data_IF_954313625804
#
_entry.id   IF_954313625804
#
_cell.length_a   1.000
_cell.length_b   1.000
_cell.length_c   1.000
_cell.angle_alpha   90.00
_cell.angle_beta   90.00
_cell.angle_gamma   90.00
#
_symmetry.space_group_name_H-M   'P 1'
#
loop_
_entity.id
_entity.type
_entity.pdbx_description
1 polymer ?
#
# COMPACT_ATOMS: atom_id res chain seq x y z
N UNK A 1 11.26 24.91 2.29
CA UNK A 1 11.73 26.23 3.36
C UNK A 1 12.37 26.78 3.90
N UNK A 2 13.40 26.48 4.22
CA UNK A 2 14.92 26.57 4.60
C UNK A 2 15.83 27.01 3.00
N UNK A 3 15.52 26.23 2.34
CA UNK A 3 16.72 26.32 1.02
C UNK A 3 16.45 27.42 0.24
N UNK A 4 14.91 27.47 0.22
CA UNK A 4 14.28 28.81 -0.30
C UNK A 4 13.73 30.10 0.40
N UNK A 5 13.62 30.49 1.65
CA UNK A 5 13.43 31.20 2.48
C UNK A 5 12.12 31.64 2.73
N UNK A 6 10.93 30.64 2.64
CA UNK A 6 9.79 30.80 2.52
C UNK A 6 9.55 30.92 3.56
N UNK A 7 7.87 31.01 4.40
CA UNK A 7 7.52 31.33 5.36
C UNK A 7 7.07 29.94 5.63
N UNK A 8 6.91 29.47 7.16
CA UNK A 8 6.85 28.42 7.60
C UNK A 8 5.50 28.12 7.60
N UNK A 9 4.78 29.01 7.29
CA UNK A 9 2.81 28.64 6.85
C UNK A 9 2.58 27.44 5.76
N UNK A 10 4.06 28.04 5.02
CA UNK A 10 3.39 26.91 3.97
C UNK A 10 3.73 25.45 4.33
N UNK A 11 4.43 25.05 5.37
CA UNK A 11 4.56 23.52 5.71
C UNK A 11 3.54 23.43 7.13
N UNK A 12 2.36 23.67 7.08
CA UNK A 12 1.29 23.65 7.45
C UNK A 12 0.12 22.93 6.30
N UNK A 13 0.46 21.20 6.31
CA UNK A 13 -0.02 20.68 5.23
C UNK A 13 -1.40 20.08 6.00
N UNK A 14 -1.09 19.72 7.37
CA UNK A 14 -2.54 19.25 8.00
C UNK A 14 -3.79 20.11 8.21
N UNK A 15 -4.39 19.50 8.90
CA UNK A 15 -5.49 20.12 9.17
C UNK A 15 -5.32 21.01 10.83
N UNK A 16 -4.38 20.48 11.60
CA UNK A 16 -4.04 21.26 12.72
C UNK A 16 -2.60 21.78 12.25
N UNK A 17 -2.42 22.95 13.52
CA UNK A 17 -1.30 24.28 13.21
C UNK A 17 -0.14 23.91 13.30
N UNK A 18 0.04 22.40 13.35
CA UNK A 18 0.99 22.40 13.82
C UNK A 18 2.04 22.28 12.21
N UNK A 19 3.58 22.08 12.24
CA UNK A 19 4.41 22.37 11.47
C UNK A 19 4.52 20.47 10.57
N UNK A 20 4.14 20.51 9.60
CA UNK A 20 4.77 19.33 8.76
C UNK A 20 6.16 19.37 9.10
N UNK A 21 7.10 17.83 9.13
CA UNK A 21 8.35 17.54 9.18
C UNK A 21 8.31 16.52 8.66
N UNK A 22 9.73 16.16 8.13
CA UNK A 22 10.23 14.91 7.52
C UNK A 22 10.64 13.77 8.10
N UNK A 23 10.06 12.93 9.03
CA UNK A 23 10.84 11.69 8.94
C UNK A 23 11.79 10.85 8.36
N UNK A 24 13.00 9.89 8.31
CA UNK A 24 13.16 8.98 7.60
C UNK A 24 13.13 8.17 8.13
N UNK A 25 12.53 6.57 8.15
CA UNK A 25 12.73 5.69 8.31
C UNK A 25 13.06 4.33 8.02
N UNK A 26 14.20 3.96 8.47
CA UNK A 26 14.38 2.48 7.71
C UNK A 26 14.05 1.37 8.47
N UNK A 27 13.12 0.33 7.34
CA UNK A 27 12.66 -0.90 7.78
C UNK A 27 13.29 -1.63 6.74
N UNK A 28 14.05 -2.52 7.16
CA UNK A 28 14.22 -3.90 6.03
C UNK A 28 15.15 -3.76 5.13
N UNK A 29 15.75 -2.44 4.71
CA UNK A 29 16.89 -1.81 3.95
C UNK A 29 15.90 -1.29 3.24
N UNK A 30 14.80 -0.46 3.12
CA UNK A 30 14.06 0.65 2.49
C UNK A 30 13.95 1.98 3.43
N UNK A 31 14.22 3.07 2.87
CA UNK A 31 14.42 4.16 3.62
C UNK A 31 12.62 4.69 3.32
N UNK A 32 12.05 4.79 4.11
CA UNK A 32 10.20 5.36 4.08
C UNK A 32 10.75 6.91 4.33
N UNK A 33 9.69 7.77 3.40
CA UNK A 33 9.69 9.21 4.68
C UNK A 33 8.99 9.35 4.81
N UNK A 34 8.20 9.57 5.63
CA UNK A 34 7.27 10.02 6.92
C UNK A 34 6.53 11.51 6.93
N UNK A 35 5.83 11.69 6.45
CA UNK A 35 5.29 13.06 6.47
C UNK A 35 4.23 13.33 7.51
N UNK A 36 3.95 14.16 7.97
CA UNK A 36 3.10 14.64 9.10
C UNK A 36 2.32 15.62 8.64
N UNK A 37 1.20 15.30 8.54
CA UNK A 37 -0.03 15.82 7.55
C UNK A 37 -1.48 15.66 8.21
N UNK A 38 -1.29 15.71 9.67
CA UNK A 38 -2.56 15.59 10.53
C UNK A 38 -4.04 15.70 10.07
N UNK A 39 -4.75 14.74 10.50
CA UNK A 39 -5.98 14.53 10.23
C UNK A 39 -6.11 14.59 8.37
N UNK A 40 -5.38 14.32 7.60
CA UNK A 40 -5.55 14.10 6.14
C UNK A 40 -4.87 12.71 6.09
N UNK A 41 -5.88 11.86 5.62
CA UNK A 41 -5.47 10.58 4.58
C UNK A 41 -4.15 10.77 3.53
N UNK A 42 -3.14 9.59 4.15
CA UNK A 42 -1.83 10.53 2.74
C UNK A 42 -2.17 8.56 1.96
N UNK A 43 -2.46 8.64 0.98
CA UNK A 43 -3.24 7.51 -0.14
C UNK A 43 -2.24 7.44 -1.46
N UNK A 44 -1.26 6.84 -1.10
CA UNK A 44 0.07 6.83 -2.04
C UNK A 44 -0.24 5.56 -3.08
N UNK A 45 -0.37 5.48 -3.92
CA UNK A 45 -1.01 4.63 -5.17
C UNK A 45 0.24 3.58 -5.20
N UNK A 46 1.77 4.08 -5.43
CA UNK A 46 3.12 3.43 -5.68
C UNK A 46 2.77 2.13 -4.20
N UNK A 47 2.56 2.72 -2.90
CA UNK A 47 2.65 1.84 -2.19
C UNK A 47 1.30 0.47 -2.19
N UNK A 48 0.36 1.33 -2.26
CA UNK A 48 -0.71 0.28 -2.92
C UNK A 48 -0.64 -0.81 -4.08
N UNK A 49 0.32 -0.44 -5.16
CA UNK A 49 0.58 -1.04 -5.66
C UNK A 49 1.70 -2.13 -5.57
N UNK A 50 2.19 -1.64 -4.81
CA UNK A 50 3.45 -2.23 -4.45
C UNK A 50 3.06 -3.96 -3.41
N UNK A 51 2.25 -3.09 -2.86
CA UNK A 51 1.44 -4.50 -1.85
C UNK A 51 0.45 -5.55 -2.05
N UNK A 52 -0.21 -4.88 -3.26
CA UNK A 52 -1.42 -5.72 -3.34
C UNK A 52 -1.50 -5.91 -5.07
N UNK A 53 -0.20 -5.80 -5.76
CA UNK A 53 0.03 -6.67 -7.51
C UNK A 53 1.63 -6.68 -7.56
N UNK A 54 2.19 -7.64 -7.91
CA UNK A 54 2.59 -8.46 -8.26
C UNK A 54 2.91 -7.90 -9.90
N UNK A 55 3.65 -6.74 -9.83
CA UNK A 55 4.19 -6.47 -10.99
C UNK A 55 5.86 -6.21 -11.61
N UNK A 56 6.44 -6.73 -12.98
CA UNK A 56 7.62 -6.52 -13.11
C UNK A 56 8.19 -4.98 -13.09
N UNK A 57 7.06 -4.16 -13.18
CA UNK A 57 7.56 -2.70 -12.85
C UNK A 57 6.64 -2.12 -12.41
N UNK A 58 6.83 -0.88 -11.13
CA UNK A 58 6.02 -0.16 -10.83
C UNK A 58 6.08 1.13 -11.01
N UNK A 59 6.95 1.86 -12.32
CA UNK A 59 6.66 2.89 -12.61
C UNK A 59 5.61 3.34 -13.44
N UNK A 60 5.26 4.98 -12.99
CA UNK A 60 3.74 5.52 -13.51
C UNK A 60 3.49 4.77 -15.05
N UNK A 61 4.60 4.81 -15.49
CA UNK A 61 3.66 4.94 -17.11
C UNK A 61 3.47 3.33 -17.59
N UNK A 62 4.48 2.43 -16.97
CA UNK A 62 4.26 0.98 -16.51
C UNK A 62 2.83 0.53 -16.08
N UNK A 63 2.52 1.06 -14.78
CA UNK A 63 1.61 0.47 -13.88
C UNK A 63 0.11 1.36 -15.19
N UNK A 64 0.42 2.19 -15.65
CA UNK A 64 -0.80 2.84 -16.25
C UNK A 64 -0.89 2.58 -17.45
N UNK A 65 0.10 1.83 -18.29
CA UNK A 65 0.03 1.12 -19.58
C UNK A 65 -0.78 -0.89 -19.01
N UNK A 66 -0.28 -1.38 -18.41
CA UNK A 66 -0.92 -2.27 -17.71
C UNK A 66 -2.77 -2.38 -16.71
N UNK A 67 -2.62 -1.20 -16.58
CA UNK A 67 -4.07 -1.14 -15.55
C UNK A 67 -5.19 -0.28 -16.86
N UNK A 68 -4.56 0.70 -17.00
CA UNK A 68 -5.60 1.98 -18.04
C UNK A 68 -5.21 1.89 -19.54
N UNK A 69 -4.54 1.07 -19.79
CA UNK A 69 -4.13 1.39 -21.33
C UNK A 69 -3.90 2.75 -21.51
N UNK A 70 -2.83 3.20 -20.99
CA UNK A 70 -2.61 4.55 -21.18
C UNK A 70 -1.63 4.72 -21.03
N UNK A 71 -0.61 5.48 -21.15
CA UNK A 71 0.70 5.66 -21.64
C UNK A 71 1.33 7.27 -20.68
N UNK A 72 2.31 7.51 -20.21
CA UNK A 72 2.57 9.05 -19.79
C UNK A 72 2.37 9.77 -21.03
N UNK A 73 2.92 11.61 -20.57
CA UNK A 73 3.51 11.71 -21.69
C UNK A 73 4.91 12.18 -21.61
N UNK A 74 5.74 11.65 -23.68
CA UNK A 74 6.90 11.27 -23.30
C UNK A 74 7.77 12.41 -23.15
N UNK A 75 8.32 13.10 -21.95
CA UNK A 75 9.27 14.07 -21.90
C UNK A 75 10.43 13.64 -21.14
N UNK A 76 11.94 13.55 -21.86
CA UNK A 76 12.90 13.00 -21.57
C UNK A 76 13.20 14.21 -19.96
N UNK A 77 13.88 13.81 -19.00
CA UNK A 77 14.45 15.02 -17.77
C UNK A 77 15.19 15.52 -18.27
N UNK A 78 16.21 15.59 -19.22
CA UNK A 78 16.88 16.16 -19.79
C UNK A 78 16.49 17.42 -20.40
N UNK A 79 15.40 17.79 -21.02
CA UNK A 79 15.03 18.65 -21.92
C UNK A 79 14.08 19.56 -20.99
N UNK A 80 13.81 19.30 -20.01
CA UNK A 80 12.19 19.90 -19.20
C UNK A 80 13.10 21.47 -18.58
N UNK A 81 14.38 21.69 -18.47
CA UNK A 81 15.14 22.77 -18.53
C UNK A 81 14.41 24.16 -19.65
N UNK A 82 14.94 23.23 -20.89
CA UNK A 82 15.15 24.05 -21.67
C UNK A 82 13.66 24.19 -22.28
N UNK A 83 12.72 23.26 -22.77
CA UNK A 83 11.22 23.23 -22.83
C UNK A 83 10.54 24.24 -21.59
N UNK A 84 11.22 24.68 -20.63
CA UNK A 84 10.89 25.81 -19.34
C UNK A 84 11.09 27.16 -20.29
N UNK A 85 12.49 27.48 -20.55
CA UNK A 85 12.94 28.39 -20.76
C UNK A 85 12.53 28.84 -22.58
N UNK A 86 12.42 27.99 -23.31
CA UNK A 86 11.96 28.43 -24.82
C UNK A 86 10.77 28.84 -25.15
N UNK A 87 9.86 29.11 -24.57
CA UNK A 87 8.64 29.84 -24.64
C UNK A 87 6.90 29.41 -23.82
N UNK A 88 6.09 30.26 -23.78
CA UNK A 88 4.98 29.54 -23.73
C UNK A 88 4.34 28.35 -23.72
N UNK A 89 4.20 28.12 -25.21
CA UNK A 89 4.01 27.23 -25.77
C UNK A 89 4.75 25.74 -25.16
N UNK A 90 6.04 25.63 -25.25
CA UNK A 90 6.56 24.83 -24.66
C UNK A 90 6.41 24.44 -22.70
N UNK A 91 6.21 25.81 -22.53
CA UNK A 91 5.71 25.58 -21.09
C UNK A 91 4.21 25.36 -20.74
N UNK A 92 3.53 25.41 -21.66
CA UNK A 92 2.50 24.64 -21.78
C UNK A 92 1.82 22.96 -22.16
N UNK A 93 3.23 22.48 -22.89
CA UNK A 93 3.46 21.20 -22.73
C UNK A 93 4.42 20.37 -21.68
N UNK A 94 4.43 21.60 -20.95
CA UNK A 94 5.28 20.83 -19.52
C UNK A 94 4.20 20.47 -18.31
N UNK A 95 2.91 22.03 -18.42
CA UNK A 95 2.19 21.87 -17.64
C UNK A 95 0.71 20.61 -18.48
N UNK A 96 0.41 19.93 -19.14
CA UNK A 96 0.09 19.14 -19.27
C UNK A 96 0.23 18.23 -19.17
N UNK A 97 2.25 17.77 -19.29
CA UNK A 97 2.92 16.57 -18.64
C UNK A 97 2.75 16.63 -17.53
N UNK A 98 2.58 17.64 -16.50
CA UNK A 98 2.47 17.40 -14.97
C UNK A 98 0.84 17.03 -14.85
N UNK A 99 0.45 17.52 -15.32
CA UNK A 99 -1.16 17.14 -15.22
C UNK A 99 -1.77 15.84 -15.62
N UNK A 100 -1.22 15.30 -16.40
CA UNK A 100 -1.34 13.81 -16.89
C UNK A 100 -0.75 13.18 -15.75
N UNK A 101 0.08 13.17 -15.64
CA UNK A 101 1.16 12.66 -14.33
C UNK A 101 0.40 12.58 -12.55
N UNK A 102 -0.61 13.85 -12.77
CA UNK A 102 -1.04 13.70 -11.91
C UNK A 102 -2.74 13.46 -11.49
N UNK A 103 -3.14 13.59 -12.79
CA UNK A 103 -4.41 12.14 -13.16
C UNK A 103 -4.58 10.90 -12.73
N UNK A 104 -3.24 10.59 -13.98
CA UNK A 104 -3.15 9.10 -13.95
C UNK A 104 -3.37 8.17 -12.45
N UNK A 105 -2.91 9.01 -11.54
CA UNK A 105 -3.19 7.79 -9.91
C UNK A 105 -4.27 8.02 -9.17
N UNK A 106 -5.16 9.41 -10.14
CA UNK A 106 -6.91 9.16 -9.73
C UNK A 106 -7.40 8.14 -10.27
N UNK A 107 -6.87 8.13 -11.89
CA UNK A 107 -7.74 6.81 -12.40
C UNK A 107 -7.54 5.53 -12.21
N UNK A 108 -6.31 5.57 -11.71
CA UNK A 108 -5.31 3.96 -11.33
C UNK A 108 -6.76 3.96 -9.61
N UNK A 109 -6.82 4.35 -9.28
CA UNK A 109 -7.03 4.49 -7.82
C UNK A 109 -8.82 4.00 -7.97
N UNK A 110 -9.62 5.01 -9.15
CA UNK A 110 -10.85 4.41 -9.32
C UNK A 110 -10.84 2.99 -9.97
N UNK A 111 -10.02 2.86 -10.87
CA UNK A 111 -10.55 1.51 -11.84
C UNK A 111 -10.01 0.52 -10.87
N UNK A 112 -9.45 0.61 -9.79
CA UNK A 112 -8.85 -0.17 -9.14
C UNK A 112 -9.95 -0.25 -7.69
N UNK A 113 -10.52 0.44 -7.49
CA UNK A 113 -11.65 0.73 -6.77
C UNK A 113 -10.86 0.63 -4.97
N UNK A 114 -9.73 1.18 -4.91
CA UNK A 114 -8.34 1.40 -3.87
C UNK A 114 -9.40 1.61 -2.41
N UNK A 115 -9.90 2.79 -2.59
CA UNK A 115 -10.41 3.95 -1.16
C UNK A 115 -11.78 2.89 -1.17
N UNK A 116 -12.77 2.58 -1.80
CA UNK A 116 -13.51 1.35 -1.16
C UNK A 116 -13.11 0.32 -0.96
N UNK A 117 -11.94 -0.54 -0.91
CA UNK A 117 -11.74 -1.45 -0.56
C UNK A 117 -10.89 -1.50 0.86
N UNK A 118 -10.13 -0.13 0.94
CA UNK A 118 -9.31 0.27 1.96
C UNK A 118 -10.43 0.80 3.05
N UNK A 119 -11.65 1.39 2.42
CA UNK A 119 -12.59 1.37 3.41
C UNK A 119 -13.25 0.29 3.82
N UNK A 120 -13.81 -0.56 3.55
CA UNK A 120 -14.33 -1.89 3.95
C UNK A 120 -13.60 -2.79 4.88
N UNK A 121 -12.28 -2.77 4.34
CA UNK A 121 -11.08 -3.30 5.18
C UNK A 121 -10.99 -2.91 6.43
N UNK A 122 -10.90 -0.97 6.45
CA UNK A 122 -10.83 -0.20 7.85
C UNK A 122 -12.02 -0.75 8.72
N UNK A 123 -13.00 -0.93 7.97
CA UNK A 123 -14.63 -0.93 8.95
C UNK A 123 -14.45 -2.67 9.28
N UNK A 124 -14.33 -3.68 8.62
CA UNK A 124 -14.04 -5.14 9.22
C UNK A 124 -13.40 -5.19 10.13
N UNK A 125 -11.79 -4.71 10.15
CA UNK A 125 -10.78 -5.31 10.84
C UNK A 125 -10.57 -4.25 11.69
N UNK A 126 -11.66 -2.58 12.19
CA UNK A 126 -11.57 -2.15 12.71
C UNK A 126 -10.60 -0.99 13.15
N UNK A 127 -9.64 -1.09 12.50
CA UNK A 127 -8.25 0.05 11.89
C UNK A 127 -8.37 1.04 11.15
N UNK A 128 -7.37 2.28 11.55
CA UNK A 128 -7.55 3.43 10.69
C UNK A 128 -6.72 2.79 9.29
N UNK A 129 -7.36 3.65 8.27
CA UNK A 129 -7.34 3.44 7.15
C UNK A 129 -5.47 3.58 6.66
N UNK A 130 -5.08 4.96 7.64
CA UNK A 130 -3.32 5.14 7.22
C UNK A 130 -2.60 3.59 7.90
N UNK A 131 -3.31 2.91 8.87
CA UNK A 131 -2.30 1.47 9.50
C UNK A 131 -2.30 0.37 8.28
N UNK A 132 -3.61 0.50 7.45
CA UNK A 132 -3.59 -0.66 6.37
C UNK A 132 -2.44 0.02 5.27
N UNK A 133 -2.00 1.10 4.79
CA UNK A 133 -0.81 1.16 4.40
C UNK A 133 0.69 1.18 4.73
N UNK A 134 0.42 1.15 5.98
CA UNK A 134 2.00 2.02 6.73
C UNK A 134 2.24 0.58 7.75
N UNK A 135 1.55 -0.08 8.05
CA UNK A 135 1.26 -1.60 9.36
C UNK A 135 1.69 -2.91 8.59
N UNK A 136 1.83 -3.63 9.26
CA UNK A 136 1.43 -5.57 8.79
C UNK A 136 0.33 -6.07 9.22
N UNK A 137 0.06 -6.97 8.85
CA UNK A 137 -0.89 -7.56 8.95
C UNK A 137 -1.32 -7.88 10.54
N UNK A 138 -0.89 -8.14 11.40
CA UNK A 138 -0.41 -8.15 12.54
C UNK A 138 -2.15 -7.55 13.55
N UNK A 139 -1.53 -5.98 13.52
CA UNK A 139 -2.38 -4.77 13.77
C UNK A 139 -4.07 -4.63 13.41
N UNK A 140 -4.36 -5.43 12.26
CA UNK A 140 -5.85 -6.01 11.97
C UNK A 140 -6.62 -6.87 12.67
N UNK A 141 -5.53 -8.14 12.96
CA UNK A 141 -5.93 -8.85 13.90
C UNK A 141 -5.81 -9.02 15.46
N UNK A 142 -4.94 -8.16 15.94
CA UNK A 142 -4.98 -7.50 17.03
C UNK A 142 -6.33 -6.68 17.64
N UNK A 143 -6.24 -5.43 16.61
CA UNK A 143 -7.76 -4.99 16.59
C UNK A 143 -8.87 -5.68 16.87
N UNK A 144 -8.96 -6.66 16.50
CA UNK A 144 -10.53 -7.52 15.76
C UNK A 144 -10.80 -8.12 17.73
N UNK A 145 -9.34 -9.07 17.66
CA UNK A 145 -9.25 -9.50 19.19
C UNK A 145 -9.38 -8.65 20.51
N UNK A 146 -8.72 -7.51 20.19
CA UNK A 146 -9.15 -6.38 21.43
C UNK A 146 -10.44 -5.73 21.53
N UNK A 147 -11.32 -5.96 20.40
CA UNK A 147 -12.54 -5.14 20.28
C UNK A 147 -13.37 -6.94 20.95
N UNK A 148 -13.26 -7.85 20.53
CA UNK A 148 -13.88 -9.03 21.23
C UNK A 148 -13.99 -9.45 22.22
N UNK A 149 -12.46 -9.22 23.18
CA UNK A 149 -12.02 -9.53 24.14
C UNK A 149 -12.63 -8.42 25.46
N UNK A 150 -13.16 -7.33 24.88
CA UNK A 150 -13.90 -6.19 25.58
C UNK A 150 -15.37 -6.47 25.47
N UNK A 151 -15.62 -7.12 24.47
CA UNK A 151 -17.10 -7.67 24.90
C UNK A 151 -17.24 -8.67 25.65
N UNK A 152 -16.58 -9.59 25.96
CA UNK A 152 -16.97 -10.39 26.84
C UNK A 152 -15.95 -10.47 28.13
N UNK A 153 -15.70 -9.38 28.49
CA UNK A 153 -15.20 -8.76 29.77
C UNK A 153 -13.62 -9.46 30.23
N UNK A 154 -12.61 -10.16 29.21
CA UNK A 154 -11.55 -10.64 29.00
C UNK A 154 -10.25 -9.49 28.44
N UNK A 155 -9.14 -9.96 29.44
CA UNK A 155 -7.83 -8.60 29.43
C UNK A 155 -7.40 -9.82 28.24
N UNK A 156 -6.00 -8.86 27.63
CA UNK A 156 -5.33 -9.69 26.41
C UNK A 156 -4.05 -9.24 27.35
N UNK A 157 -3.46 -10.25 27.45
CA UNK A 157 -1.58 -9.87 28.17
C UNK A 157 -1.17 -9.44 27.32
N UNK A 158 -0.24 -8.45 27.95
CA UNK A 158 0.91 -7.89 27.50
C UNK A 158 2.34 -8.79 27.31
N UNK A 159 2.39 -10.10 26.70
CA UNK A 159 3.34 -10.78 26.45
C UNK A 159 4.95 -10.31 25.73
N UNK A 160 5.86 -10.27 26.98
CA UNK A 160 7.17 -9.95 25.99
C UNK A 160 7.66 -11.09 25.32
N UNK A 161 7.97 -10.61 24.09
CA UNK A 161 8.48 -11.46 22.80
C UNK A 161 10.19 -11.96 23.23
N UNK A 162 9.93 -13.15 23.79
CA UNK A 162 11.14 -13.51 23.22
C UNK A 162 11.29 -14.38 22.19
N UNK A 163 12.24 -13.78 21.43
CA UNK A 163 13.22 -13.84 20.08
C UNK A 163 13.05 -15.66 20.26
N UNK A 164 12.10 -16.25 19.74
CA UNK A 164 12.29 -17.82 19.61
C UNK A 164 12.58 -18.03 18.12
N UNK A 165 13.74 -19.08 17.54
CA UNK A 165 14.10 -19.19 16.32
C UNK A 165 13.46 -20.75 15.78
N UNK A 166 12.82 -21.17 17.61
CA UNK A 166 11.79 -22.64 17.46
C UNK A 166 10.86 -22.44 15.68
N UNK A 167 11.04 -22.92 15.22
CA UNK A 167 10.30 -23.17 13.61
C UNK A 167 9.29 -24.73 14.06
N UNK A 168 7.60 -24.43 14.05
CA UNK A 168 6.52 -25.48 14.21
C UNK A 168 6.60 -26.19 12.39
N UNK A 169 6.73 -27.49 12.85
CA UNK A 169 5.77 -28.17 11.32
C UNK A 169 4.69 -27.18 10.92
N UNK A 170 4.73 -27.45 9.78
CA UNK A 170 4.08 -26.67 8.70
C UNK A 170 2.99 -27.47 8.15
N UNK A 171 2.50 -27.58 6.63
CA UNK A 171 1.76 -27.89 5.75
C UNK A 171 2.84 -29.14 5.24
N UNK A 172 2.18 -30.39 5.30
CA UNK A 172 3.30 -31.51 4.17
C UNK A 172 2.88 -31.27 3.03
N UNK A 173 3.63 -30.97 2.29
CA UNK A 173 3.55 -31.52 0.36
C UNK A 173 3.63 -32.91 0.13
N UNK A 174 2.94 -33.46 -0.58
CA UNK A 174 2.85 -34.55 -1.56
C UNK A 174 3.87 -34.67 -2.23
N UNK A 175 4.89 -35.48 -2.16
CA UNK A 175 5.53 -35.68 -3.64
C UNK A 175 4.92 -35.63 -5.18
N UNK A 176 5.13 -35.15 -6.22
CA UNK A 176 4.50 -34.70 -7.47
C UNK A 176 4.65 -36.01 -8.22
N UNK A 177 4.09 -36.49 -9.06
CA UNK A 177 3.90 -37.30 -10.13
C UNK A 177 4.45 -36.79 -11.05
N UNK A 178 5.48 -36.76 -11.58
CA UNK A 178 6.28 -35.84 -12.65
C UNK A 178 5.77 -36.61 -13.92
N UNK A 179 5.57 -36.03 -14.69
CA UNK A 179 4.87 -36.41 -16.52
C UNK A 179 4.43 -35.33 -17.20
N UNK A 180 4.11 -35.86 -18.59
CA UNK A 180 3.20 -35.39 -19.56
C UNK A 180 1.88 -36.37 -18.84
N UNK A 181 0.59 -35.44 -18.71
CA UNK A 181 -0.62 -35.77 -18.93
C UNK A 181 -1.51 -35.95 -19.84
N UNK A 182 -2.15 -36.50 -21.10
CA UNK A 182 -2.94 -36.70 -21.64
C UNK A 182 -4.52 -36.62 -21.37
N UNK A 183 -4.67 -37.08 -20.44
CA UNK A 183 -6.09 -37.03 -19.89
C UNK A 183 -6.61 -35.91 -18.67
N UNK A 184 -7.51 -35.30 -18.79
CA UNK A 184 -8.02 -34.13 -17.60
C UNK A 184 -7.76 -34.46 -16.60
N UNK A 185 -7.59 -33.68 -15.56
CA UNK A 185 -7.00 -34.12 -13.83
C UNK A 185 -8.15 -32.84 -13.23
N UNK A 186 -8.65 -33.63 -12.85
CA UNK A 186 -9.31 -32.90 -11.53
C UNK A 186 -8.72 -32.04 -10.82
N UNK A 187 -8.68 -30.85 -9.66
CA UNK A 187 -8.14 -29.98 -8.97
C UNK A 187 -9.21 -30.01 -8.01
N UNK A 188 -8.83 -30.44 -6.85
CA UNK A 188 -9.89 -30.38 -5.77
C UNK A 188 -9.11 -29.23 -4.20
N UNK A 189 -10.10 -28.13 -3.87
CA UNK A 189 -9.23 -27.33 -2.94
C UNK A 189 -10.19 -27.55 -1.82
N UNK A 190 -9.23 -26.97 -0.43
CA UNK A 190 -10.81 -26.83 0.62
C UNK A 190 -10.79 -25.33 0.40
N UNK A 191 -12.14 -24.81 0.34
CA UNK A 191 -12.20 -23.61 0.79
C UNK A 191 -11.85 -22.76 2.60
N UNK A 192 -10.73 -21.95 1.74
CA UNK A 192 -10.25 -21.45 3.60
C UNK A 192 -9.65 -22.84 4.72
N UNK A 193 -9.28 -23.56 4.37
CA UNK A 193 -8.39 -24.60 5.05
C UNK A 193 -8.56 -24.39 6.43
N UNK A 194 -7.45 -23.44 6.99
CA UNK A 194 -7.17 -23.03 7.73
C UNK A 194 -8.40 -22.48 9.11
N UNK A 195 -8.83 -21.11 8.66
CA UNK A 195 -10.19 -21.02 9.31
C UNK A 195 -10.77 -21.78 9.29
N UNK A 196 -11.17 -22.82 8.88
CA UNK A 196 -12.29 -23.54 8.39
C UNK A 196 -11.83 -24.96 9.82
N UNK A 197 -10.83 -24.95 10.10
CA UNK A 197 -10.62 -26.56 10.83
C UNK A 197 -10.38 -25.47 12.35
N UNK A 198 -9.93 -24.47 12.67
CA UNK A 198 -10.51 -23.46 13.68
C UNK A 198 -11.82 -23.62 13.86
N UNK A 199 -12.60 -22.47 13.34
CA UNK A 199 -13.70 -22.70 13.23
C UNK A 199 -14.67 -23.99 14.02
N UNK A 200 -14.12 -25.21 13.09
CA UNK A 200 -14.34 -26.72 13.30
C UNK A 200 -13.99 -27.43 14.48
N UNK A 201 -13.27 -26.91 15.34
CA UNK A 201 -12.67 -27.42 16.61
C UNK A 201 -12.52 -26.48 17.73
N UNK A 202 -13.03 -25.40 17.36
CA UNK A 202 -13.21 -24.37 17.82
C UNK A 202 -11.83 -24.28 19.01
N UNK A 203 -10.89 -23.89 18.18
CA UNK A 203 -9.31 -23.52 18.60
C UNK A 203 -9.34 -21.83 18.99
#
# INVERSE_FOLDING_TARGET
AEAINISWEFCRLGRLKERTRKRINQVAGRETIDINIEGRVQFDMLVVMQREQKLSSYSLNAVSAEFLGEQKEDVHYSMIGDLFKTSADTRRRLAVYCLKDSYLPMRLMEKLLCMYNYVEMARVTGTPINFLLNRGQMIKVTSQLLRKAQQHGFIMPTLSSKGSDDKYEGATVLDPLTGYYDKPIATLDFASLYPSIMMAHNL
#
